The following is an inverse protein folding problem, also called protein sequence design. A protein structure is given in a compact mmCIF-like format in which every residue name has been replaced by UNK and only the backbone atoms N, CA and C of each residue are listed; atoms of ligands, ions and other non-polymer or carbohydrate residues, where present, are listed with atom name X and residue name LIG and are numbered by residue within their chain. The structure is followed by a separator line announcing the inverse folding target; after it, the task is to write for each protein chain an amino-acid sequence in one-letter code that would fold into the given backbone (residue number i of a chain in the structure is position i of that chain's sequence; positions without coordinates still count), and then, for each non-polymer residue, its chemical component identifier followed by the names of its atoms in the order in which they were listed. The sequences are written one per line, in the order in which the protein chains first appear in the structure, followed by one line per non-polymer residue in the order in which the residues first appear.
data_IF_628104874412
#
_entry.id   IF_628104874412
#
_cell.length_a   1.000
_cell.length_b   1.000
_cell.length_c   1.000
_cell.angle_alpha   90.00
_cell.angle_beta   90.00
_cell.angle_gamma   90.00
#
_symmetry.space_group_name_H-M   'P 1'
#
loop_
_entity.id
_entity.type
_entity.pdbx_description
1 polymer ?
#
# COMPACT_ATOMS: atom_id res chain seq x y z
N UNK A 1 -2.46 38.54 23.43
CA UNK A 1 -2.26 37.09 23.59
C UNK A 1 -1.33 36.87 23.49
N UNK A 2 -0.91 35.91 24.61
CA UNK A 2 0.49 35.30 25.01
C UNK A 2 1.65 34.58 24.64
N UNK A 3 2.55 34.58 23.96
CA UNK A 3 3.84 34.04 23.07
C UNK A 3 3.98 32.54 23.72
N UNK A 4 3.85 32.56 25.34
CA UNK A 4 3.64 31.72 25.91
C UNK A 4 3.11 30.19 25.21
N UNK A 5 1.85 30.31 25.25
CA UNK A 5 0.68 30.05 25.18
C UNK A 5 0.86 29.10 23.85
N UNK A 6 1.00 29.95 23.36
CA UNK A 6 1.50 29.44 21.63
C UNK A 6 2.35 28.49 21.32
N UNK A 7 3.34 28.56 21.90
CA UNK A 7 4.25 27.80 21.99
C UNK A 7 4.09 26.31 22.94
N UNK A 8 3.50 26.20 23.39
CA UNK A 8 2.73 24.88 24.35
C UNK A 8 2.05 24.19 23.33
N UNK A 9 1.13 24.87 22.53
CA UNK A 9 0.12 24.38 21.60
C UNK A 9 0.61 23.99 20.65
N UNK A 10 1.98 24.70 19.79
CA UNK A 10 2.72 24.14 18.95
C UNK A 10 3.49 22.87 19.42
N UNK A 11 4.05 23.11 20.30
CA UNK A 11 4.66 21.47 20.99
C UNK A 11 4.22 20.17 21.20
N UNK A 12 3.00 20.10 21.48
CA UNK A 12 1.80 19.68 21.31
C UNK A 12 1.14 19.00 20.14
N UNK A 13 1.33 19.64 19.23
CA UNK A 13 0.91 19.19 18.13
C UNK A 13 1.90 18.57 17.07
N UNK A 14 3.26 19.09 17.56
CA UNK A 14 4.43 18.27 16.69
C UNK A 14 4.25 16.76 17.80
N UNK A 15 3.92 16.79 18.69
CA UNK A 15 4.22 15.08 19.89
C UNK A 15 2.91 14.65 19.15
N UNK A 16 1.75 15.14 18.62
CA UNK A 16 0.80 14.15 18.02
C UNK A 16 0.98 14.27 16.86
N UNK A 17 1.31 14.90 15.91
CA UNK A 17 2.09 14.52 14.83
C UNK A 17 3.30 13.27 14.36
N UNK A 18 4.23 13.41 15.67
CA UNK A 18 4.93 12.19 15.41
C UNK A 18 4.29 11.50 15.87
N UNK A 19 3.40 11.24 16.93
CA UNK A 19 3.33 9.84 17.21
C UNK A 19 2.05 9.07 16.30
N UNK A 20 1.05 9.82 15.38
CA UNK A 20 0.69 9.75 14.03
C UNK A 20 1.29 8.68 13.26
N UNK A 21 2.26 9.80 12.75
CA UNK A 21 3.30 9.05 11.95
C UNK A 21 4.08 7.81 12.28
N UNK A 22 4.43 7.84 13.89
CA UNK A 22 4.40 6.42 13.99
C UNK A 22 3.71 5.30 13.62
N UNK A 23 2.50 5.10 14.13
CA UNK A 23 1.35 4.67 13.97
C UNK A 23 1.22 4.47 12.44
N UNK A 24 0.91 5.01 11.78
CA UNK A 24 1.36 4.90 10.49
C UNK A 24 1.98 4.18 10.03
N UNK A 25 3.07 4.14 9.96
CA UNK A 25 4.73 4.01 10.03
C UNK A 25 4.28 2.33 10.44
N UNK A 26 4.10 1.92 11.54
CA UNK A 26 3.92 0.46 12.68
C UNK A 26 2.64 -0.04 11.60
N UNK A 27 1.62 0.64 11.18
CA UNK A 27 0.44 -0.28 10.77
C UNK A 27 0.77 -0.93 9.76
N UNK A 28 1.37 0.42 8.48
CA UNK A 28 1.86 -0.06 7.26
C UNK A 28 2.65 -1.51 7.30
N UNK A 29 3.85 -2.05 8.31
CA UNK A 29 4.73 -2.52 8.40
C UNK A 29 3.76 -3.86 9.12
N UNK A 30 2.98 -3.78 9.66
CA UNK A 30 2.05 -4.83 10.58
C UNK A 30 1.00 -5.06 9.22
N UNK A 31 0.46 -4.46 7.96
CA UNK A 31 -0.44 -5.18 6.84
C UNK A 31 0.74 -5.38 6.43
N UNK A 32 1.88 -5.56 6.10
CA UNK A 32 2.90 -5.65 4.90
C UNK A 32 3.05 -7.58 5.35
N UNK A 33 2.51 -7.89 6.05
CA UNK A 33 3.11 -9.34 6.31
C UNK A 33 2.08 -10.01 5.86
N UNK A 34 2.18 -11.26 5.01
CA UNK A 34 1.44 -12.31 4.00
C UNK A 34 0.24 -13.01 5.36
N UNK A 35 0.80 -13.52 6.46
CA UNK A 35 -0.24 -14.32 7.10
C UNK A 35 -1.34 -12.89 7.76
N UNK A 36 -0.74 -12.13 7.87
CA UNK A 36 -1.77 -10.52 8.19
C UNK A 36 -2.78 -10.16 6.92
N UNK A 37 -2.22 -10.34 5.61
CA UNK A 37 -2.80 -9.62 4.23
C UNK A 37 -3.53 -11.25 3.97
N UNK A 38 -3.59 -12.02 4.32
CA UNK A 38 -4.38 -13.26 3.27
C UNK A 38 -5.87 -12.97 4.15
N UNK A 39 -5.99 -13.21 5.24
CA UNK A 39 -7.45 -12.99 6.45
C UNK A 39 -7.91 -11.47 5.93
N UNK A 40 -7.40 -10.35 5.65
CA UNK A 40 -7.71 -9.28 5.41
C UNK A 40 -8.41 -9.58 3.93
N UNK A 41 -7.82 -10.22 3.51
CA UNK A 41 -7.72 -10.32 1.78
C UNK A 41 -9.37 -11.08 1.52
N UNK A 42 -9.43 -12.43 2.49
CA UNK A 42 -10.10 -13.32 2.45
C UNK A 42 -11.59 -12.43 3.31
N UNK A 43 -11.77 -11.58 4.00
CA UNK A 43 -12.63 -10.98 4.41
C UNK A 43 -13.38 -10.15 3.93
N UNK A 44 -12.33 -9.56 2.92
CA UNK A 44 -12.84 -8.30 2.45
C UNK A 44 -13.42 -8.34 0.88
N UNK A 45 -12.96 -9.33 0.00
CA UNK A 45 -13.15 -9.84 -1.41
C UNK A 45 -13.76 -11.05 -1.20
N UNK A 46 -14.97 -10.81 -1.96
CA UNK A 46 -15.84 -11.93 -1.96
C UNK A 46 -15.49 -13.15 -3.22
N UNK A 47 -14.82 -12.51 -3.82
CA UNK A 47 -14.09 -13.58 -4.78
C UNK A 47 -13.04 -14.82 -4.12
N UNK A 48 -12.89 -14.34 -3.19
CA UNK A 48 -11.31 -15.04 -2.51
C UNK A 48 -12.11 -16.27 -1.38
N UNK A 49 -13.28 -15.61 -0.92
CA UNK A 49 -13.86 -16.44 0.06
C UNK A 49 -14.01 -18.81 -0.30
N UNK A 50 -14.20 -18.25 -1.63
CA UNK A 50 -13.92 -20.05 -1.99
C UNK A 50 -12.93 -20.98 -1.59
N UNK A 51 -11.24 -19.80 -1.52
CA UNK A 51 -10.03 -20.28 -1.24
C UNK A 51 -9.83 -20.38 0.02
N UNK A 52 -8.75 -20.81 0.58
CA UNK A 52 -8.52 -21.56 1.84
C UNK A 52 -6.75 -20.87 2.08
N UNK A 53 -7.10 -20.20 3.56
CA UNK A 53 -5.84 -18.57 3.59
C UNK A 53 -4.49 -19.03 3.37
N UNK A 54 -4.00 -20.76 2.72
CA UNK A 54 -2.53 -21.21 2.31
C UNK A 54 -2.69 -20.75 1.00
N UNK A 55 -3.83 -21.16 0.43
CA UNK A 55 -4.06 -20.58 -1.37
C UNK A 55 -4.03 -19.10 -1.37
N UNK A 56 -4.40 -18.04 -0.71
CA UNK A 56 -4.52 -16.77 -0.40
C UNK A 56 -3.02 -15.98 -0.27
N UNK A 57 -2.56 -16.56 0.61
CA UNK A 57 -0.60 -16.75 0.91
C UNK A 57 -0.02 -16.75 -0.22
N UNK A 58 0.01 -17.93 -0.79
CA UNK A 58 0.90 -18.42 -1.99
C UNK A 58 0.40 -17.67 -2.93
N UNK A 59 -0.61 -17.02 -3.43
CA UNK A 59 -1.08 -16.25 -4.87
C UNK A 59 -0.78 -14.43 -4.25
N UNK A 60 -0.26 -14.14 -3.11
CA UNK A 60 0.14 -12.84 -2.83
C UNK A 60 1.41 -12.61 -3.20
N UNK A 61 1.84 -11.91 -4.26
CA UNK A 61 3.20 -11.48 -4.77
C UNK A 61 3.84 -11.04 -3.64
N UNK A 62 5.10 -11.57 -3.47
CA UNK A 62 6.68 -11.20 -2.82
C UNK A 62 6.64 -10.31 -2.65
N UNK A 63 6.07 -9.31 -4.13
CA UNK A 63 6.24 -7.68 -4.07
C UNK A 63 5.59 -6.97 -3.61
N UNK A 64 5.62 -6.87 -2.47
CA UNK A 64 4.51 -6.13 -1.70
C UNK A 64 5.16 -4.42 -1.43
N UNK A 65 4.59 -3.79 -2.29
CA UNK A 65 5.58 -2.17 -2.13
C UNK A 65 4.08 -1.40 -0.93
N UNK A 66 5.23 -1.09 -0.04
CA UNK A 66 4.52 0.06 1.20
C UNK A 66 5.14 1.09 1.24
N UNK A 67 4.37 2.68 1.61
CA UNK A 67 4.63 4.09 1.06
C UNK A 67 5.60 4.30 2.56
N UNK A 68 6.77 4.79 2.70
CA UNK A 68 7.30 5.49 3.57
C UNK A 68 8.38 4.70 4.47
N UNK A 69 8.07 3.32 4.29
CA UNK A 69 8.27 2.11 5.14
C UNK A 69 10.10 1.33 4.30
N UNK A 70 10.88 1.79 4.73
CA UNK A 70 12.28 1.04 4.21
C UNK A 70 11.90 -0.17 4.79
N UNK A 71 11.23 -0.68 3.92
CA UNK A 71 11.49 -2.27 4.55
C UNK A 71 12.73 -3.23 3.41
N UNK A 72 13.54 -3.14 4.40
CA UNK A 72 14.46 -4.60 4.15
C UNK A 72 13.65 -5.58 4.22
N UNK A 73 13.02 -6.19 3.40
CA UNK A 73 12.21 -7.15 3.25
C UNK A 73 13.31 -8.71 2.93
N UNK A 74 13.79 -9.13 4.56
CA UNK A 74 14.39 -10.25 4.84
C UNK A 74 13.25 -11.18 4.43
N UNK A 75 13.78 -11.62 3.40
CA UNK A 75 13.09 -12.63 2.39
C UNK A 75 12.89 -13.85 3.28
N UNK A 76 11.85 -14.60 3.55
CA UNK A 76 11.75 -15.89 3.93
C UNK A 76 12.00 -16.37 5.42
N UNK A 77 11.07 -16.76 6.12
CA UNK A 77 10.77 -18.22 6.74
C UNK A 77 11.65 -19.26 6.30
N UNK A 78 12.66 -18.83 5.84
CA UNK A 78 14.00 -20.13 5.45
C UNK A 78 15.03 -19.49 6.03
N UNK A 79 16.11 -20.62 6.90
CA UNK A 79 17.50 -20.66 7.32
C UNK A 79 18.47 -19.34 6.57
N UNK A 80 19.19 -18.28 6.62
CA UNK A 80 19.84 -17.40 5.60
C UNK A 80 21.10 -18.32 5.70
N UNK A 81 21.39 -18.61 4.32
CA UNK A 81 23.32 -18.33 4.20
C UNK A 81 23.91 -16.92 4.51
N UNK A 82 24.83 -16.57 5.56
CA UNK A 82 24.58 -14.92 6.09
C UNK A 82 26.53 -15.51 4.76
N UNK A 83 26.37 -13.82 4.13
CA UNK A 83 27.36 -13.36 3.62
C UNK A 83 27.12 -11.60 3.81
N UNK A 84 28.23 -10.98 4.59
CA UNK A 84 28.48 -10.28 5.04
C UNK A 84 29.10 -9.24 3.99
N UNK A 85 28.27 -8.17 3.66
CA UNK A 85 29.13 -6.94 2.90
C UNK A 85 28.06 -5.46 3.71
N UNK A 86 29.09 -5.05 4.21
CA UNK A 86 29.23 -3.65 4.80
C UNK A 86 29.08 -2.78 3.48
N UNK A 87 27.53 -2.16 3.60
CA UNK A 87 27.72 -0.97 2.89
C UNK A 87 25.93 0.09 3.44
N UNK A 88 26.99 1.24 4.37
CA UNK A 88 25.26 2.93 4.18
C UNK A 88 25.15 2.38 2.91
N UNK A 89 23.76 2.31 2.69
CA UNK A 89 23.18 2.64 1.43
C UNK A 89 21.60 3.63 2.23
N UNK A 90 22.70 4.86 1.61
CA UNK A 90 21.10 6.14 1.09
C UNK A 90 19.68 5.85 1.78
N UNK A 91 19.46 6.22 2.25
CA UNK A 91 17.29 6.08 1.92
C UNK A 91 17.06 6.88 0.68
N UNK A 92 17.07 5.72 -0.52
CA UNK A 92 16.78 5.70 -1.49
C UNK A 92 15.35 5.30 -1.41
N UNK A 93 13.98 5.98 -1.79
CA UNK A 93 13.18 4.95 -2.11
C UNK A 93 13.07 4.40 -3.21
N UNK A 94 12.58 3.39 -3.18
CA UNK A 94 12.16 1.86 -4.37
C UNK A 94 11.67 3.02 -5.40
N UNK A 95 12.33 3.37 -6.56
CA UNK A 95 12.58 3.60 -7.68
C UNK A 95 11.44 2.73 -8.41
N UNK A 96 10.91 1.69 -8.79
CA UNK A 96 9.35 1.53 -8.96
C UNK A 96 8.58 1.95 -8.46
N UNK A 97 8.02 2.28 -6.63
CA UNK A 97 7.11 2.75 -6.26
C UNK A 97 7.10 4.42 -6.81
N UNK A 98 7.79 4.96 -6.92
CA UNK A 98 8.81 6.36 -7.39
C UNK A 98 8.16 6.33 -8.72
N UNK A 99 8.47 5.89 -9.86
CA UNK A 99 7.38 5.42 -11.57
C UNK A 99 6.52 5.32 -10.88
N UNK A 100 5.54 4.18 -10.41
CA UNK A 100 4.22 3.98 -10.01
C UNK A 100 3.62 5.52 -9.84
N UNK A 101 4.25 6.38 -8.70
CA UNK A 101 4.08 7.15 -7.86
C UNK A 101 3.55 8.36 -8.93
N UNK A 102 4.85 8.54 -9.85
CA UNK A 102 5.01 9.67 -11.03
C UNK A 102 3.68 9.17 -11.81
N UNK A 103 3.75 8.25 -12.48
CA UNK A 103 3.01 7.63 -13.05
C UNK A 103 1.05 8.08 -12.69
N UNK A 104 1.16 8.17 -11.36
CA UNK A 104 0.17 8.18 -10.77
C UNK A 104 -0.61 9.65 -10.32
N UNK A 105 0.72 10.40 -10.51
CA UNK A 105 0.42 11.75 -10.13
C UNK A 105 0.17 12.63 -11.64
N UNK A 106 0.56 12.12 -12.37
CA UNK A 106 0.60 12.50 -13.89
C UNK A 106 -0.40 12.89 -14.54
N UNK A 107 -1.79 12.10 -13.85
CA UNK A 107 -3.26 11.94 -14.45
C UNK A 107 -3.92 12.97 -13.50
N UNK A 108 -3.31 14.21 -12.94
CA UNK A 108 -3.99 15.23 -12.58
C UNK A 108 -4.70 15.48 -11.28
N UNK A 109 -4.10 16.36 -10.68
CA UNK A 109 -4.45 16.81 -9.29
C UNK A 109 -3.93 15.84 -8.02
N UNK A 110 -2.47 15.98 -8.18
CA UNK A 110 -2.22 15.85 -6.94
C UNK A 110 -1.76 14.03 -6.73
N UNK A 111 -0.33 13.98 -6.03
CA UNK A 111 0.24 13.14 -5.39
C UNK A 111 -0.80 11.80 -4.67
N UNK A 112 -1.07 10.31 -5.40
CA UNK A 112 -1.44 9.67 -4.92
C UNK A 112 -0.43 8.88 -4.05
N UNK A 113 -0.75 8.53 -2.69
CA UNK A 113 0.07 7.85 -1.99
C UNK A 113 -0.49 6.54 -1.45
N UNK A 114 -0.22 5.09 -2.01
CA UNK A 114 -0.51 3.90 -1.70
C UNK A 114 0.13 3.55 -0.29
N UNK A 115 -0.79 3.11 0.11
CA UNK A 115 0.00 2.66 1.51
C UNK A 115 0.44 0.97 1.72
N UNK A 116 -0.13 0.03 1.57
CA UNK A 116 0.14 -1.04 0.63
C UNK A 116 -0.56 -1.87 -0.69
N UNK A 117 0.47 -1.64 -1.34
CA UNK A 117 0.29 -1.61 -2.89
C UNK A 117 0.97 -3.24 -3.42
N UNK A 118 -0.09 -4.26 -4.37
CA UNK A 118 0.46 -5.64 -4.46
C UNK A 118 -0.14 -6.22 -5.06
N UNK A 119 0.05 -7.36 -5.69
CA UNK A 119 -0.45 -8.17 -6.86
C UNK A 119 -0.66 -9.62 -5.87
N UNK A 120 -2.41 -10.30 -6.14
CA UNK A 120 -2.48 -11.11 -5.92
C UNK A 120 -3.33 -11.98 -7.11
N UNK A 121 -2.58 -13.13 -7.07
CA UNK A 121 -3.04 -14.34 -8.03
C UNK A 121 -2.98 -15.50 -7.29
N UNK A 122 -4.48 -16.01 -7.74
CA UNK A 122 -5.10 -17.45 -6.88
C UNK A 122 -5.94 -18.04 -7.75
N UNK A 123 -5.38 -19.14 -8.29
CA UNK A 123 -6.27 -19.64 -9.63
C UNK A 123 -6.69 -19.01 -10.42
N UNK A 124 -8.35 -18.53 -10.48
CA UNK A 124 -8.21 -17.87 -12.01
C UNK A 124 -8.71 -16.56 -10.99
N UNK A 125 -8.14 -16.17 -9.59
CA UNK A 125 -8.33 -14.82 -9.51
C UNK A 125 -7.51 -14.38 -9.75
N UNK A 126 -6.78 -13.04 -10.45
CA UNK A 126 -6.05 -12.07 -10.80
C UNK A 126 -6.29 -10.63 -10.36
N UNK A 127 -5.98 -9.93 -8.89
CA UNK A 127 -6.12 -8.75 -8.96
C UNK A 127 -5.02 -7.55 -8.56
N UNK A 128 -5.25 -6.41 -8.65
CA UNK A 128 -4.01 -5.61 -7.80
C UNK A 128 -4.72 -4.86 -6.46
N UNK A 129 -4.58 -5.18 -5.48
CA UNK A 129 -4.11 -4.50 -4.42
C UNK A 129 -4.19 -3.40 -3.80
N UNK A 130 -4.32 -2.25 -3.60
CA UNK A 130 -4.33 -1.43 -2.63
C UNK A 130 -4.76 -1.39 -1.41
N UNK A 131 -3.79 -1.18 -0.10
CA UNK A 131 -4.37 -1.10 0.98
C UNK A 131 -4.36 0.66 1.95
N UNK A 132 -5.70 1.24 1.80
CA UNK A 132 -5.27 2.21 2.52
C UNK A 132 -5.50 2.48 4.17
N UNK A 133 -4.68 2.88 5.15
CA UNK A 133 -4.63 2.49 6.22
C UNK A 133 -5.31 4.31 7.02
N UNK A 134 -6.07 3.80 7.77
CA UNK A 134 -6.65 4.99 8.42
C UNK A 134 -7.21 4.65 10.20
N UNK A 135 -6.95 5.86 10.73
CA UNK A 135 -7.09 5.66 12.33
C UNK A 135 -8.93 6.23 12.87
N UNK A 136 -9.12 6.48 11.53
CA UNK A 136 -11.32 6.63 12.36
C UNK A 136 -11.75 7.43 10.63
N UNK A 137 -12.87 6.91 10.78
CA UNK A 137 -14.05 7.57 9.89
C UNK A 137 -13.36 8.77 9.74
N UNK A 138 -13.24 9.74 8.30
CA UNK A 138 -12.68 11.36 8.32
C UNK A 138 -14.15 11.97 8.32
N UNK A 139 -14.62 12.81 9.44
CA UNK A 139 -16.03 12.92 9.41
C UNK A 139 -16.21 14.46 8.51
N UNK A 140 -15.33 14.89 7.27
CA UNK A 140 -15.37 15.98 6.18
C UNK A 140 -15.12 15.82 4.98
N UNK A 141 -14.77 14.40 4.62
CA UNK A 141 -13.98 14.34 3.42
C UNK A 141 -14.75 13.03 2.51
N UNK A 142 -15.71 12.90 1.44
CA UNK A 142 -16.05 11.64 1.59
C UNK A 142 -15.00 10.26 0.93
N UNK A 143 -14.75 9.52 1.62
CA UNK A 143 -13.88 8.91 1.86
C UNK A 143 -13.77 7.33 0.48
N UNK A 144 -15.04 7.62 -0.05
CA UNK A 144 -15.49 6.91 -0.82
C UNK A 144 -14.57 7.08 -2.45
N UNK A 145 -15.14 8.42 -2.48
CA UNK A 145 -14.28 9.42 -3.72
C UNK A 145 -12.91 9.11 -3.70
N UNK A 146 -11.61 8.75 -2.35
CA UNK A 146 -10.52 8.83 -2.85
C UNK A 146 -10.46 7.12 -3.28
N UNK A 147 -10.86 6.29 -2.71
CA UNK A 147 -11.04 4.98 -2.93
C UNK A 147 -11.39 4.96 -4.40
N UNK A 148 -12.56 5.41 -4.64
CA UNK A 148 -12.97 5.24 -6.68
C UNK A 148 -11.92 5.80 -7.29
N UNK A 149 -11.40 7.33 -7.07
CA UNK A 149 -10.38 7.58 -7.68
C UNK A 149 -8.80 7.06 -7.78
N UNK A 150 -8.29 6.14 -6.77
CA UNK A 150 -6.87 5.95 -6.90
C UNK A 150 -7.55 4.25 -7.72
N UNK A 151 -8.33 3.59 -7.59
CA UNK A 151 -8.91 2.36 -8.03
C UNK A 151 -9.00 2.53 -9.66
N UNK A 152 -9.68 3.69 -10.04
CA UNK A 152 -10.20 4.61 -11.50
C UNK A 152 -8.47 4.48 -12.17
N UNK A 153 -7.30 5.69 -11.28
CA UNK A 153 -6.55 5.63 -11.66
C UNK A 153 -4.82 4.18 -12.15
N UNK A 154 -5.47 3.08 -10.68
CA UNK A 154 -4.62 2.14 -10.65
C UNK A 154 -4.81 0.87 -11.87
N UNK A 155 -6.30 0.97 -12.12
CA UNK A 155 -6.85 0.46 -13.29
C UNK A 155 -5.94 1.07 -14.68
N UNK A 156 -6.21 2.32 -14.72
CA UNK A 156 -5.88 3.01 -16.38
C UNK A 156 -4.45 2.80 -16.59
N UNK A 157 -3.82 3.03 -15.31
CA UNK A 157 -2.09 2.53 -15.05
C UNK A 157 -1.73 1.27 -15.96
N UNK A 158 -2.79 0.11 -15.72
CA UNK A 158 -2.41 -1.07 -16.51
C UNK A 158 -2.24 -0.98 -17.97
N UNK A 159 -2.83 0.05 -18.51
CA UNK A 159 -2.95 0.76 -20.36
C UNK A 159 -1.03 0.20 -20.36
N UNK A 160 -1.06 -0.34 -21.68
CA UNK A 160 -0.35 -0.44 -22.42
C UNK A 160 0.61 -1.73 -21.41
N UNK A 161 1.02 -2.37 -20.24
CA UNK A 161 1.37 -2.78 -19.62
C UNK A 161 0.64 -4.33 -19.49
N UNK A 162 -0.70 -4.59 -19.15
CA UNK A 162 -1.30 -5.27 -19.14
C UNK A 162 -2.50 -5.58 -20.03
N UNK A 163 -3.29 -4.36 -20.80
CA UNK A 163 -4.07 -4.52 -21.40
C UNK A 163 -3.89 -3.13 -22.61
N UNK A 164 -4.30 -3.27 -23.66
CA UNK A 164 -4.37 -2.02 -25.20
C UNK A 164 -6.11 -1.44 -24.89
N UNK A 165 -6.06 -0.60 -26.05
CA UNK A 165 -7.40 0.20 -26.05
C UNK A 165 -7.95 -0.80 -26.85
N UNK A 166 -8.01 -1.69 -27.66
CA UNK A 166 -8.95 -3.04 -28.02
C UNK A 166 -9.06 -4.12 -27.33
N UNK A 167 -8.43 -4.26 -26.00
CA UNK A 167 -8.41 -5.46 -24.93
C UNK A 167 -8.72 -5.40 -23.59
N UNK A 168 -9.68 -4.67 -23.61
CA UNK A 168 -9.81 -4.30 -21.92
C UNK A 168 -10.34 -5.59 -21.00
N UNK A 169 -10.66 -6.02 -21.67
CA UNK A 169 -10.67 -7.33 -20.84
C UNK A 169 -9.32 -8.08 -20.58
N UNK A 170 -8.43 -7.66 -20.83
CA UNK A 170 -6.93 -8.32 -20.29
C UNK A 170 -6.70 -7.52 -18.95
N UNK A 171 -7.38 -6.56 -18.83
CA UNK A 171 -7.12 -5.97 -17.49
C UNK A 171 -7.64 -6.45 -16.10
N UNK A 172 -6.28 -6.54 -15.05
CA UNK A 172 -6.60 -7.02 -13.81
C UNK A 172 -7.85 -6.41 -13.23
N UNK A 173 -8.66 -7.21 -12.39
CA UNK A 173 -9.42 -6.58 -11.19
C UNK A 173 -8.13 -5.75 -10.46
N UNK A 174 -9.28 -3.92 -10.04
CA UNK A 174 -8.63 -3.75 -8.82
C UNK A 174 -9.28 -3.38 -7.63
N UNK A 175 -8.85 -3.43 -6.30
CA UNK A 175 -9.40 -3.59 -5.41
C UNK A 175 -8.83 -2.43 -4.01
N UNK A 176 -9.38 -1.43 -3.71
CA UNK A 176 -9.17 -0.25 -2.66
C UNK A 176 -9.73 -1.39 -1.65
N UNK A 177 -8.99 -1.14 -0.62
CA UNK A 177 -9.41 -1.65 1.01
C UNK A 177 -9.01 -0.56 1.60
N UNK A 178 -10.27 -0.07 2.77
CA UNK A 178 -9.63 0.75 3.27
C UNK A 178 -10.30 0.43 5.54
#
# INVERSE_FOLDING_TARGET
MDKTIRANSLAKAIIAANERAQYDIEAKKLLSYVDILAPVLQGSIKALHQYDLEEIKNGISPKILVDQVDIELENTNRPKQIENSDKQKSKQRNPRVQELNTVLSEIGEGSILLDVFFEVNVRDFHAIINIEIQKCDPSNYFIKHRMENHGARILTSQKDRKYTSDHYSDALDVYTIC
#
